data_IF_550014769005
#
_entry.id   IF_550014769005
#
_cell.length_a   1.000
_cell.length_b   1.000
_cell.length_c   1.000
_cell.angle_alpha   90.00
_cell.angle_beta   90.00
_cell.angle_gamma   90.00
#
_symmetry.space_group_name_H-M   'P 1'
#
loop_
_entity.id
_entity.type
_entity.pdbx_description
1 polymer ?
#
# COMPACT_ATOMS: atom_id res chain seq x y z
N UNK A 1 -8.53 -13.77 -1.52
CA UNK A 1 -6.95 -13.52 -1.73
C UNK A 1 -7.07 -12.65 -2.85
N UNK A 2 -6.95 -11.11 -2.50
CA UNK A 2 -7.31 -9.73 -3.92
C UNK A 2 -6.17 -10.72 -4.83
N UNK A 3 -6.61 -10.59 -5.83
CA UNK A 3 -5.11 -10.12 -7.18
C UNK A 3 -4.96 -9.02 -7.22
N UNK A 4 -3.84 -8.26 -6.73
CA UNK A 4 -4.06 -7.18 -6.38
C UNK A 4 -2.99 -6.65 -8.01
N UNK A 5 -2.77 -7.86 -9.10
CA UNK A 5 -2.17 -6.83 -10.05
C UNK A 5 -2.50 -6.83 -11.35
N UNK A 6 -3.57 -6.61 -11.49
CA UNK A 6 -4.19 -5.78 -12.51
C UNK A 6 -4.16 -4.21 -13.08
N UNK A 7 -4.72 -3.78 -11.72
CA UNK A 7 -5.02 -2.18 -12.06
C UNK A 7 -3.37 -1.68 -11.96
N UNK A 8 -2.07 -2.07 -11.06
CA UNK A 8 -1.13 -1.83 -11.43
C UNK A 8 -0.54 -1.47 -12.55
N UNK A 9 -0.81 -3.08 -13.04
CA UNK A 9 -0.28 -3.53 -14.25
C UNK A 9 -0.75 -3.08 -15.78
N UNK A 10 -2.01 -2.44 -15.68
CA UNK A 10 -3.19 -1.21 -16.18
C UNK A 10 -2.36 0.05 -16.35
N UNK A 11 -1.92 0.65 -15.49
CA UNK A 11 -1.51 1.84 -14.90
C UNK A 11 -0.06 1.86 -15.73
N UNK A 12 0.67 0.43 -15.15
CA UNK A 12 2.03 0.83 -16.14
C UNK A 12 2.30 0.66 -17.02
N UNK A 13 1.20 0.02 -17.88
CA UNK A 13 1.29 -0.11 -19.91
C UNK A 13 1.02 1.30 -20.23
N UNK A 14 0.23 1.63 -19.36
CA UNK A 14 0.20 3.59 -19.85
C UNK A 14 1.27 4.64 -19.35
N UNK A 15 2.36 4.59 -18.07
CA UNK A 15 3.48 4.92 -17.75
C UNK A 15 4.34 4.27 -19.02
N UNK A 16 4.23 3.10 -19.30
CA UNK A 16 5.53 2.62 -20.45
C UNK A 16 5.79 3.08 -22.22
N UNK A 17 4.61 3.80 -21.99
CA UNK A 17 3.83 4.59 -23.26
C UNK A 17 4.30 6.35 -23.33
N UNK A 18 4.46 6.56 -22.27
CA UNK A 18 4.67 7.97 -21.78
C UNK A 18 3.25 8.77 -21.65
N UNK A 19 2.40 7.75 -20.99
CA UNK A 19 0.63 8.18 -20.86
C UNK A 19 0.68 8.10 -19.30
N UNK A 20 -0.39 9.58 -19.38
CA UNK A 20 -0.64 9.70 -17.58
C UNK A 20 -1.90 9.87 -17.35
N UNK A 21 -2.42 9.17 -16.24
CA UNK A 21 -3.71 8.98 -16.87
C UNK A 21 -4.64 10.16 -16.13
N UNK A 22 -3.99 11.00 -14.77
CA UNK A 22 -3.95 12.34 -14.35
C UNK A 22 -5.43 12.53 -13.62
N UNK A 23 -6.48 11.27 -13.64
CA UNK A 23 -7.82 11.40 -12.91
C UNK A 23 -7.84 9.79 -12.34
N UNK A 24 -7.06 9.26 -11.80
CA UNK A 24 -6.93 7.96 -10.92
C UNK A 24 -7.25 8.01 -9.45
N UNK A 25 -8.81 7.27 -9.24
CA UNK A 25 -10.20 7.62 -8.69
C UNK A 25 -10.73 6.50 -8.55
N UNK A 26 -11.67 6.20 -7.57
CA UNK A 26 -12.90 5.09 -7.35
C UNK A 26 -13.26 4.81 -8.31
N UNK A 27 -14.05 5.67 -8.79
CA UNK A 27 -14.91 5.61 -10.12
C UNK A 27 -14.56 5.33 -11.27
N UNK A 28 -12.77 5.42 -11.08
CA UNK A 28 -12.40 5.24 -12.42
C UNK A 28 -11.62 4.18 -12.97
N UNK A 29 -11.90 2.78 -11.09
CA UNK A 29 -11.48 1.52 -10.90
C UNK A 29 -12.72 0.77 -11.14
N UNK A 30 -13.21 -0.13 -12.34
CA UNK A 30 -13.75 -1.11 -12.38
C UNK A 30 -13.30 -2.70 -12.01
N UNK A 31 -14.23 -3.53 -11.18
CA UNK A 31 -13.69 -4.74 -10.98
C UNK A 31 -15.02 -5.31 -11.45
N UNK A 32 -14.68 -6.42 -12.50
CA UNK A 32 -15.17 -7.21 -12.94
C UNK A 32 -15.75 -8.66 -12.15
N UNK A 33 -16.49 -9.21 -12.92
CA UNK A 33 -17.14 -10.86 -11.88
C UNK A 33 -16.20 -11.85 -12.18
N UNK A 34 -14.80 -11.71 -12.97
CA UNK A 34 -13.83 -12.40 -12.21
C UNK A 34 -12.71 -11.46 -10.96
N UNK A 35 -12.52 -10.70 -10.51
CA UNK A 35 -12.05 -10.19 -9.82
C UNK A 35 -10.85 -8.96 -10.52
N UNK A 36 -10.99 -9.25 -12.15
CA UNK A 36 -9.85 -8.67 -13.13
C UNK A 36 -10.28 -7.21 -12.65
N UNK A 37 -9.75 -6.20 -12.01
CA UNK A 37 -9.25 -4.86 -11.96
C UNK A 37 -9.23 -3.80 -13.11
N UNK A 38 -9.76 -3.07 -13.42
CA UNK A 38 -9.79 -2.05 -14.85
C UNK A 38 -10.21 -0.67 -14.56
N UNK A 39 -9.04 0.36 -15.46
CA UNK A 39 -9.01 1.26 -15.36
C UNK A 39 -9.97 1.95 -16.66
N UNK A 40 -10.94 3.01 -15.60
CA UNK A 40 -11.73 3.53 -16.96
C UNK A 40 -11.69 4.79 -17.20
N UNK A 41 -12.33 5.82 -18.38
CA UNK A 41 -12.16 7.04 -18.34
C UNK A 41 -10.60 7.71 -18.85
N UNK A 42 -10.45 7.77 -19.75
CA UNK A 42 -9.36 8.17 -20.29
C UNK A 42 -9.58 9.51 -20.90
N UNK A 43 -10.41 10.78 -20.65
CA UNK A 43 -10.80 11.85 -20.93
C UNK A 43 -9.71 12.72 -20.13
N UNK A 44 -8.79 12.69 -19.31
CA UNK A 44 -7.59 13.46 -18.70
C UNK A 44 -6.59 12.88 -18.89
N UNK A 45 -6.54 11.49 -19.91
CA UNK A 45 -4.68 11.40 -20.00
C UNK A 45 -4.07 12.56 -20.98
N UNK A 46 -2.94 12.55 -20.75
CA UNK A 46 -2.00 13.59 -20.92
C UNK A 46 -0.94 12.26 -21.86
N UNK A 47 -0.61 12.90 -22.98
CA UNK A 47 0.67 12.41 -23.99
C UNK A 47 1.77 12.73 -23.77
N UNK A 48 2.92 12.33 -23.57
CA UNK A 48 3.98 13.44 -23.66
C UNK A 48 4.55 13.42 -25.23
N UNK A 49 4.41 15.14 -25.49
CA UNK A 49 4.62 15.59 -26.89
C UNK A 49 3.14 15.62 -27.97
N UNK A 50 2.41 15.87 -27.42
CA UNK A 50 1.20 16.11 -27.88
C UNK A 50 0.99 17.45 -27.16
N UNK A 51 1.39 18.57 -27.14
CA UNK A 51 0.39 20.26 -27.14
C UNK A 51 -0.68 20.19 -27.37
N UNK A 52 -1.44 19.51 -26.22
CA UNK A 52 -2.66 19.95 -26.21
C UNK A 52 -2.90 20.74 -24.96
N UNK A 53 -3.50 22.29 -24.84
CA UNK A 53 -3.15 22.92 -23.87
C UNK A 53 -2.79 22.56 -22.59
N UNK A 54 -2.30 22.79 -21.39
CA UNK A 54 -2.12 22.76 -20.33
C UNK A 54 -3.63 23.09 -19.36
N UNK A 55 -4.50 22.16 -19.63
CA UNK A 55 -5.60 22.35 -18.73
C UNK A 55 -4.92 20.91 -17.77
N UNK A 56 -4.99 22.30 -16.07
CA UNK A 56 -4.80 21.25 -15.25
C UNK A 56 -6.29 20.52 -14.91
N UNK A 57 -6.32 19.25 -15.44
CA UNK A 57 -7.99 18.40 -15.28
C UNK A 57 -8.30 18.75 -13.44
N UNK A 58 -8.06 19.51 -12.42
CA UNK A 58 -8.26 19.49 -11.38
C UNK A 58 -9.35 21.34 -11.37
N UNK A 59 -8.69 21.85 -12.10
CA UNK A 59 -9.10 23.94 -12.20
C UNK A 59 -10.31 23.38 -11.36
N UNK A 60 -11.46 22.86 -12.01
CA UNK A 60 -12.74 22.73 -11.80
C UNK A 60 -13.17 21.87 -11.24
N UNK A 61 -12.74 20.82 -10.88
CA UNK A 61 -13.46 19.76 -10.22
C UNK A 61 -13.98 19.69 -8.53
N UNK A 62 -15.02 19.28 -8.15
CA UNK A 62 -15.92 19.09 -6.98
C UNK A 62 -14.93 18.71 -6.03
N UNK A 63 -14.98 19.34 -4.71
CA UNK A 63 -14.29 18.66 -3.25
C UNK A 63 -13.77 17.45 -3.21
N UNK A 64 -14.92 16.88 -3.29
CA UNK A 64 -15.24 15.16 -3.55
C UNK A 64 -14.52 14.53 -4.93
N UNK A 65 -14.22 15.08 -5.94
CA UNK A 65 -12.94 14.76 -6.60
C UNK A 65 -11.60 14.97 -6.23
N UNK A 66 -11.37 16.16 -5.74
CA UNK A 66 -9.94 16.32 -5.68
C UNK A 66 -9.59 15.66 -4.15
N UNK A 67 -10.02 15.21 -3.89
CA UNK A 67 -9.53 14.23 -2.55
C UNK A 67 -8.42 13.15 -3.19
N UNK A 68 -8.22 12.75 -4.61
CA UNK A 68 -7.25 11.62 -4.29
C UNK A 68 -6.21 12.56 -5.17
N UNK A 69 -6.43 13.66 -5.80
CA UNK A 69 -5.48 14.28 -6.69
C UNK A 69 -4.27 14.43 -5.87
N UNK A 70 -3.06 14.37 -6.39
CA UNK A 70 -1.56 14.85 -5.63
C UNK A 70 -1.53 16.25 -5.32
N UNK A 71 -0.68 16.18 -4.26
CA UNK A 71 -0.69 17.77 -3.60
C UNK A 71 0.07 18.94 -4.95
N UNK A 72 0.62 18.09 -5.83
CA UNK A 72 1.61 18.78 -6.56
C UNK A 72 0.18 19.82 -7.87
N UNK A 73 -0.66 18.92 -7.98
CA UNK A 73 -2.01 19.51 -8.91
C UNK A 73 -2.41 20.77 -8.59
N UNK A 74 -2.26 21.15 -6.92
CA UNK A 74 -3.03 22.44 -6.70
C UNK A 74 -1.71 23.44 -6.30
N UNK A 75 -0.59 23.71 -7.12
CA UNK A 75 0.31 24.39 -6.62
C UNK A 75 0.73 24.22 -8.50
N UNK A 76 -0.65 24.07 -9.58
CA UNK A 76 -0.22 24.07 -11.31
C UNK A 76 1.14 23.63 -11.62
N UNK A 77 1.17 22.41 -11.01
CA UNK A 77 2.81 21.81 -11.47
C UNK A 77 1.59 20.37 -12.36
N UNK A 78 2.42 20.45 -13.04
CA UNK A 78 2.37 19.07 -14.31
C UNK A 78 1.93 17.73 -13.42
N UNK A 79 1.13 17.16 -14.28
CA UNK A 79 1.30 15.77 -13.52
C UNK A 79 2.24 14.70 -13.71
N UNK A 80 2.94 13.62 -13.31
CA UNK A 80 3.93 12.89 -13.62
C UNK A 80 3.34 11.61 -13.31
N UNK A 81 3.99 10.19 -13.09
CA UNK A 81 4.20 9.24 -12.81
C UNK A 81 3.96 9.35 -11.74
N UNK A 82 4.53 9.26 -10.86
CA UNK A 82 4.15 9.44 -8.89
C UNK A 82 3.40 10.48 -8.68
N UNK A 83 2.90 11.29 -10.18
CA UNK A 83 1.13 11.87 -9.26
C UNK A 83 0.29 10.52 -9.50
N UNK A 84 -0.24 9.71 -10.83
CA UNK A 84 -0.65 8.89 -10.68
C UNK A 84 -0.81 7.66 -9.53
N UNK A 85 0.76 7.30 -9.24
CA UNK A 85 0.86 6.33 -7.95
C UNK A 85 0.59 7.08 -6.86
N UNK A 86 0.57 8.54 -6.60
CA UNK A 86 -0.17 8.82 -5.00
C UNK A 86 -1.36 8.84 -5.07
N UNK A 87 -2.32 9.22 -6.39
CA UNK A 87 -3.90 8.88 -6.50
C UNK A 87 -4.14 7.26 -5.97
N UNK A 88 -3.49 6.69 -6.88
CA UNK A 88 -3.10 4.64 -6.36
C UNK A 88 -3.09 4.26 -5.10
N UNK A 89 -2.22 5.06 -4.35
CA UNK A 89 -1.79 4.51 -2.79
C UNK A 89 -2.98 5.78 -2.27
N UNK A 90 -3.61 6.43 -2.19
CA UNK A 90 -4.82 7.22 -1.97
C UNK A 90 -6.06 6.12 -1.21
N UNK A 91 -6.00 5.61 -2.73
CA UNK A 91 -7.45 4.68 -3.00
C UNK A 91 -7.18 3.42 -2.11
N UNK A 92 -5.64 2.72 -2.43
CA UNK A 92 -5.02 2.24 -1.50
C UNK A 92 -5.89 1.97 0.15
N UNK A 93 -4.88 3.24 0.43
CA UNK A 93 -4.96 3.67 1.89
C UNK A 93 -6.88 3.70 2.29
N UNK A 94 -7.70 4.46 2.01
CA UNK A 94 -8.84 4.59 1.73
C UNK A 94 -9.79 2.87 2.12
N UNK A 95 -8.90 1.88 0.90
CA UNK A 95 -9.62 0.65 1.13
C UNK A 95 -9.31 -0.35 2.18
N UNK A 96 -7.87 0.43 3.01
CA UNK A 96 -7.86 -0.45 4.16
C UNK A 96 -8.36 0.17 5.41
N UNK A 97 -8.34 1.13 5.57
CA UNK A 97 -8.74 2.39 6.93
C UNK A 97 -9.96 2.81 6.61
N UNK A 98 -10.86 2.41 5.45
CA UNK A 98 -12.48 3.77 4.90
C UNK A 98 -12.19 5.01 5.52
N UNK A 99 -10.51 5.86 5.70
CA UNK A 99 -10.43 7.39 5.36
C UNK A 99 -8.94 8.01 4.53
N UNK A 100 -9.20 9.39 4.78
CA UNK A 100 -8.22 9.71 3.84
C UNK A 100 -7.20 9.92 4.07
N UNK A 101 -5.58 9.51 3.78
CA UNK A 101 -4.61 9.59 4.67
C UNK A 101 -4.33 11.03 5.08
N UNK A 102 -4.67 11.96 4.56
CA UNK A 102 -4.54 13.39 5.33
C UNK A 102 -5.87 14.36 5.60
N UNK A 103 -6.71 13.23 5.36
CA UNK A 103 -8.47 13.92 4.90
C UNK A 103 -8.38 14.85 4.09
N UNK A 104 -9.11 15.91 4.41
CA UNK A 104 -9.27 17.18 3.51
C UNK A 104 -7.90 18.11 2.86
N UNK A 105 -7.02 17.97 3.95
CA UNK A 105 -6.03 18.81 4.03
C UNK A 105 -4.97 19.39 2.59
N UNK A 106 -4.80 17.71 1.79
CA UNK A 106 -4.06 17.64 0.46
C UNK A 106 -5.50 19.42 -0.53
N UNK A 107 -6.82 19.21 -0.33
CA UNK A 107 -7.65 20.52 -1.27
C UNK A 107 -7.24 21.76 -0.94
N UNK A 108 -6.36 21.76 0.46
CA UNK A 108 -6.17 23.13 0.91
C UNK A 108 -5.08 23.69 0.27
N UNK A 109 -4.01 23.15 -0.41
CA UNK A 109 -2.94 23.19 -0.44
C UNK A 109 -2.73 24.02 -1.91
N UNK A 110 -1.95 25.52 -1.32
CA UNK A 110 -2.02 26.56 -2.31
C UNK A 110 -0.52 27.27 -2.56
N UNK A 111 0.41 27.04 -1.79
CA UNK A 111 1.67 27.03 -1.39
C UNK A 111 2.37 25.90 -1.05
N UNK A 112 3.89 26.09 -1.46
CA UNK A 112 4.64 24.78 -1.09
C UNK A 112 5.01 24.78 0.33
N UNK A 113 4.73 25.55 0.82
CA UNK A 113 4.76 25.51 2.64
C UNK A 113 3.54 24.96 3.05
N UNK A 114 2.64 24.92 2.53
CA UNK A 114 1.08 24.33 2.69
C UNK A 114 1.33 22.72 2.78
N UNK A 115 2.09 21.97 1.56
CA UNK A 115 3.27 20.93 1.61
C UNK A 115 3.34 20.50 2.82
N UNK A 116 4.55 20.95 3.33
CA UNK A 116 5.40 20.69 4.10
C UNK A 116 4.34 20.76 5.55
N UNK A 117 3.66 21.21 5.64
CA UNK A 117 2.49 20.98 6.63
C UNK A 117 1.29 20.28 6.45
N UNK A 118 1.41 19.05 5.66
CA UNK A 118 0.67 17.83 5.83
C UNK A 118 0.80 17.13 6.27
N UNK A 119 0.03 16.33 7.27
CA UNK A 119 0.21 15.61 8.30
C UNK A 119 -0.17 14.09 7.34
N UNK A 120 0.79 13.25 7.38
CA UNK A 120 0.07 11.72 6.82
C UNK A 120 -0.23 11.20 8.44
N UNK A 121 -1.78 10.46 7.97
CA UNK A 121 -2.21 9.80 9.36
C UNK A 121 -2.03 8.50 8.90
N UNK A 122 -0.82 7.44 9.90
CA UNK A 122 -0.57 6.62 10.04
C UNK A 122 -1.55 5.49 9.91
N UNK A 123 -1.93 4.42 8.89
CA UNK A 123 -3.21 3.68 8.61
C UNK A 123 -2.93 2.86 9.97
N UNK A 124 -2.25 2.49 10.63
CA UNK A 124 -2.59 2.08 11.83
C UNK A 124 -3.14 2.59 12.89
N UNK A 125 -2.93 3.80 13.09
CA UNK A 125 -3.93 4.57 13.81
C UNK A 125 -5.21 4.38 13.30
N UNK A 126 -5.73 3.92 12.28
CA UNK A 126 -7.01 3.97 11.84
C UNK A 126 -7.48 2.26 11.79
N UNK A 127 -6.69 1.47 11.82
CA UNK A 127 -6.23 0.22 11.84
C UNK A 127 -5.35 -0.90 12.41
N UNK A 128 -5.35 -0.61 13.58
CA UNK A 128 -3.85 -1.60 14.46
C UNK A 128 -3.82 -2.70 13.89
N UNK A 129 -4.45 -3.61 13.46
CA UNK A 129 -4.04 -4.96 12.89
C UNK A 129 -3.40 -5.03 10.98
N UNK A 130 -3.63 -3.83 10.75
CA UNK A 130 -2.56 -3.52 9.48
C UNK A 130 -0.97 -3.64 9.91
N UNK A 131 -0.59 -4.72 9.51
CA UNK A 131 1.23 -4.83 8.99
C UNK A 131 2.26 -3.62 9.22
N UNK A 132 2.74 -3.16 9.88
CA UNK A 132 3.75 -1.93 9.81
C UNK A 132 4.29 -1.92 8.61
N UNK A 133 4.73 -2.64 7.68
CA UNK A 133 5.19 -2.69 6.49
C UNK A 133 4.46 -2.24 5.52
N UNK A 134 3.50 -2.37 5.65
CA UNK A 134 1.92 -1.93 4.40
C UNK A 134 2.38 -0.22 5.16
N UNK A 135 2.04 0.08 6.24
CA UNK A 135 1.68 1.34 6.26
C UNK A 135 3.12 2.45 5.79
N UNK A 136 4.66 1.37 6.16
CA UNK A 136 5.75 2.31 5.46
C UNK A 136 5.87 2.36 3.94
N UNK A 137 5.42 1.27 3.24
CA UNK A 137 5.12 1.93 1.45
C UNK A 137 4.25 2.71 1.16
N UNK A 138 3.18 2.57 1.86
CA UNK A 138 1.99 3.85 1.46
C UNK A 138 2.40 5.35 2.37
N UNK A 139 3.26 5.08 3.10
CA UNK A 139 3.94 6.59 3.88
C UNK A 139 4.61 6.83 2.82
N UNK A 140 5.61 6.58 2.23
CA UNK A 140 6.76 6.97 0.98
C UNK A 140 5.56 6.88 -0.27
N UNK A 141 4.27 6.20 -0.65
CA UNK A 141 4.05 6.50 -1.94
C UNK A 141 3.38 8.07 -1.92
N UNK A 142 2.56 8.21 -0.24
CA UNK A 142 1.75 9.45 -0.28
C UNK A 142 2.49 10.15 0.19
N UNK A 143 3.90 10.11 0.06
CA UNK A 143 4.34 11.26 0.33
C UNK A 143 4.34 12.96 -0.21
N UNK A 144 4.06 13.94 0.12
CA UNK A 144 3.94 15.22 -0.37
C UNK A 144 4.57 15.79 -1.64
N UNK A 145 6.04 15.60 -1.27
CA UNK A 145 6.69 15.30 -2.15
C UNK A 145 6.81 14.61 -3.25
N UNK A 146 6.71 14.59 -4.51
CA UNK A 146 6.77 13.59 -5.10
C UNK A 146 7.44 12.62 -5.47
N UNK A 147 9.25 13.79 -5.33
CA UNK A 147 10.44 13.25 -6.05
C UNK A 147 11.04 12.21 -4.49
N UNK A 148 9.82 11.97 -3.70
CA UNK A 148 10.50 11.13 -1.94
C UNK A 148 9.44 9.79 -2.54
N UNK A 149 8.79 9.66 -3.48
CA UNK A 149 8.16 8.69 -3.70
C UNK A 149 8.71 7.55 -4.45
N UNK A 150 8.27 6.53 -4.64
CA UNK A 150 8.77 5.62 -5.56
C UNK A 150 8.43 6.15 -6.98
N UNK A 151 9.46 5.71 -7.76
CA UNK A 151 9.86 6.24 -8.89
C UNK A 151 9.07 5.68 -10.31
N UNK A 152 8.76 4.61 -9.90
CA UNK A 152 7.57 3.99 -10.41
C UNK A 152 6.90 2.89 -10.05
N UNK A 153 6.10 2.63 -10.62
CA UNK A 153 4.33 1.96 -10.05
C UNK A 153 5.35 0.31 -9.89
N UNK A 154 6.02 -0.15 -10.62
CA UNK A 154 6.56 -1.27 -10.62
C UNK A 154 7.39 -1.35 -8.76
N UNK A 155 8.09 -0.12 -8.91
CA UNK A 155 8.98 -0.29 -7.41
C UNK A 155 7.75 -0.46 -6.30
N UNK A 156 6.71 0.47 -6.56
CA UNK A 156 5.72 0.26 -5.54
C UNK A 156 4.96 -1.24 -4.99
N UNK A 157 5.18 -1.63 -6.40
CA UNK A 157 3.87 -2.93 -6.62
C UNK A 157 5.85 -4.05 -6.01
N UNK A 158 6.61 -3.63 -6.58
CA UNK A 158 7.61 -4.75 -5.96
C UNK A 158 7.87 -4.31 -4.18
N UNK A 159 7.89 -3.27 -3.84
CA UNK A 159 8.07 -2.95 -1.89
C UNK A 159 6.65 -3.72 -1.63
N UNK A 160 5.84 -3.78 -1.91
CA UNK A 160 4.58 -4.19 -1.41
C UNK A 160 4.33 -5.91 -1.54
N UNK A 161 5.04 -6.44 -2.30
CA UNK A 161 5.54 -7.94 -2.50
C UNK A 161 6.61 -8.30 -1.33
N UNK A 162 7.81 -7.21 -1.50
CA UNK A 162 8.81 -7.73 -0.90
C UNK A 162 8.92 -7.51 0.77
N UNK A 163 8.07 -6.74 1.28
CA UNK A 163 8.20 -6.88 2.47
C UNK A 163 7.18 -7.24 3.37
N UNK A 164 6.27 -7.99 2.29
CA UNK A 164 5.42 -8.88 2.53
C UNK A 164 5.38 -10.33 2.61
N UNK A 165 6.79 -10.59 1.93
CA UNK A 165 7.24 -12.08 1.97
C UNK A 165 8.30 -11.60 3.44
N UNK A 166 8.91 -11.07 3.41
CA UNK A 166 10.18 -10.99 4.51
C UNK A 166 8.71 -11.10 6.20
N UNK A 167 7.36 -10.04 6.22
CA UNK A 167 6.84 -10.82 6.81
C UNK A 167 6.47 -11.40 6.66
N UNK A 168 5.87 -12.70 6.21
CA UNK A 168 5.30 -13.72 6.14
C UNK A 168 6.52 -14.59 6.90
N UNK A 169 8.17 -14.39 6.20
CA UNK A 169 8.89 -15.31 6.97
C UNK A 169 9.27 -15.24 8.29
N UNK A 170 9.05 -13.80 8.57
CA UNK A 170 9.16 -13.41 9.72
C UNK A 170 8.25 -13.88 11.06
N UNK A 171 7.16 -13.98 10.72
CA UNK A 171 5.89 -14.82 11.27
C UNK A 171 6.89 -16.16 11.23
N UNK A 172 7.48 -16.60 12.90
CA UNK A 172 7.72 -18.15 13.22
C UNK A 172 6.11 -18.71 12.89
N UNK A 173 6.11 -19.33 12.26
CA UNK A 173 4.80 -20.48 12.41
C UNK A 173 5.17 -21.43 13.63
N UNK A 174 4.77 -21.81 14.43
CA UNK A 174 4.62 -22.27 15.35
C UNK A 174 5.27 -23.86 15.60
N UNK A 175 5.97 -24.24 15.91
CA UNK A 175 6.85 -25.10 15.92
C UNK A 175 5.41 -26.51 15.88
N UNK A 176 4.56 -26.67 16.18
CA UNK A 176 3.04 -27.28 16.42
C UNK A 176 2.55 -27.31 14.95
N UNK A 177 2.66 -26.05 13.88
CA UNK A 177 1.95 -26.08 13.16
C UNK A 177 3.37 -26.29 11.68
N UNK A 178 4.73 -26.07 12.07
CA UNK A 178 5.74 -26.32 11.09
C UNK A 178 5.84 -27.98 10.89
N UNK A 179 5.90 -28.35 12.05
CA UNK A 179 6.23 -30.29 12.08
C UNK A 179 5.72 -31.01 13.60
N UNK A 180 3.99 -31.03 13.39
CA UNK A 180 3.34 -31.38 13.88
C UNK A 180 3.80 -32.78 14.67
N UNK A 181 4.89 -33.97 14.70
CA UNK A 181 5.30 -34.65 14.32
C UNK A 181 6.67 -34.74 15.77
N UNK A 182 7.38 -33.56 15.12
CA UNK A 182 8.49 -33.20 15.92
C UNK A 182 8.23 -32.33 17.26
N UNK A 183 7.57 -31.82 16.98
CA UNK A 183 6.69 -31.49 17.82
C UNK A 183 6.09 -32.34 19.14
N UNK A 184 5.42 -33.11 18.86
CA UNK A 184 4.71 -34.06 20.06
C UNK A 184 5.80 -35.26 20.27
N UNK A 185 6.98 -35.75 19.16
CA UNK A 185 8.27 -36.46 20.14
C UNK A 185 9.17 -35.84 20.88
N UNK A 186 9.21 -34.19 20.32
CA UNK A 186 9.99 -33.60 21.67
C UNK A 186 9.29 -33.44 22.99
N UNK A 187 8.24 -33.14 23.00
CA UNK A 187 7.41 -32.87 24.37
C UNK A 187 7.08 -34.79 24.86
N UNK A 188 7.38 -35.75 24.08
CA UNK A 188 7.16 -37.13 25.20
C UNK A 188 8.30 -37.38 25.10
N UNK A 189 9.26 -36.99 24.74
CA UNK A 189 11.21 -36.96 25.19
C UNK A 189 11.32 -36.55 26.25
N UNK A 190 10.49 -35.00 26.69
CA UNK A 190 10.52 -34.29 27.68
C UNK A 190 10.15 -34.98 29.08
N UNK A 191 8.72 -35.43 28.63
CA UNK A 191 8.09 -36.06 29.87
C UNK A 191 8.80 -37.28 30.10
N UNK A 192 9.14 -38.34 29.50
CA UNK A 192 9.80 -39.25 30.03
C UNK A 192 10.97 -39.24 30.93
N UNK A 193 12.26 -38.38 30.20
CA UNK A 193 13.29 -37.28 30.90
C UNK A 193 12.91 -37.27 32.39
N UNK A 194 11.42 -36.43 32.72
CA UNK A 194 10.68 -35.97 33.75
C UNK A 194 10.44 -36.67 34.50
N UNK A 195 9.90 -37.89 34.17
CA UNK A 195 9.71 -39.05 35.01
C UNK A 195 10.54 -40.03 35.27
N UNK A 196 11.40 -40.30 34.59
CA UNK A 196 13.14 -40.88 35.24
C UNK A 196 13.42 -40.04 36.38
N UNK A 197 13.66 -38.90 35.80
CA UNK A 197 14.65 -37.76 36.98
C UNK A 197 13.17 -37.81 38.54
N UNK A 198 12.17 -37.63 38.41
CA UNK A 198 11.21 -37.85 39.27
C UNK A 198 11.44 -39.32 40.19
N UNK A 199 11.23 -40.52 39.32
CA UNK A 199 11.64 -41.68 39.71
C UNK A 199 13.09 -41.99 40.59
N UNK A 200 14.33 -41.54 39.79
CA UNK A 200 15.26 -41.31 40.80
C UNK A 200 15.45 -40.29 41.95
N UNK A 201 15.02 -39.35 41.81
CA UNK A 201 14.99 -39.04 43.48
C UNK A 201 14.07 -39.29 44.32
N UNK A 202 12.79 -39.88 44.16
CA UNK A 202 12.06 -41.02 45.12
C UNK A 202 12.89 -42.23 45.50
N UNK A 203 14.14 -42.87 44.57
CA UNK A 203 14.70 -43.96 45.00
C UNK A 203 15.89 -43.09 45.70
N UNK A 204 16.42 -42.12 45.78
CA UNK A 204 17.80 -41.87 46.79
C UNK A 204 17.33 -40.85 47.95
N UNK A 205 16.03 -40.77 48.32
CA UNK A 205 15.04 -40.10 49.14
C UNK A 205 14.63 -40.67 50.33
N UNK A 206 15.34 -42.30 50.25
CA UNK A 206 15.64 -42.91 51.35
C UNK A 206 16.50 -43.31 52.05
#
# INVERSE_FOLDING_TARGET
MFNKRPTAQGLQAFHHREMLHQDVRPENVMIDHTGTVKIIDFAAVHVAGLAEGTRTPHAQAPVGELQYAAPEYFLGLGGSTASDLFSLAVIMYQMLTGHLPYGLQVTRVRTPDDLRRLRYIPARERRPDLPAWIDGVLRRALHPSGRKRQEALSEFVQDLHTAGRQYQSRRAVPLLERNPVAFWQTLAVLLALAVVLLLGLRLTGH
#
